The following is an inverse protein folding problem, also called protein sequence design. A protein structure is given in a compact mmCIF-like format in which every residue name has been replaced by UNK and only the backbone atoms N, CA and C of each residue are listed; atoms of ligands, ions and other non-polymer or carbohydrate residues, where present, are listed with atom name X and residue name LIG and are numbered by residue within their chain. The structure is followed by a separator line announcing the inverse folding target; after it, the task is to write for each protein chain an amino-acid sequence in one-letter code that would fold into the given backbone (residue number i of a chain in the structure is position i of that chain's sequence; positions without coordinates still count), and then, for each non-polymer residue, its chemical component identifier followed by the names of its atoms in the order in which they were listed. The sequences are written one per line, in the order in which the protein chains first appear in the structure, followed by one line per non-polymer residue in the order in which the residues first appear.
data_IF_890167673482
#
_entry.id   IF_890167673482
#
_cell.length_a   1.000
_cell.length_b   1.000
_cell.length_c   1.000
_cell.angle_alpha   90.00
_cell.angle_beta   90.00
_cell.angle_gamma   90.00
#
_symmetry.space_group_name_H-M   'P 1'
#
loop_
_entity.id
_entity.type
_entity.pdbx_description
1 polymer ?
#
# COMPACT_ATOMS: atom_id res chain seq x y z
N UNK A 1 -14.12 -24.41 -21.61
CA UNK A 1 -14.86 -23.36 -21.06
C UNK A 1 -13.39 -22.95 -19.94
N UNK A 2 -12.75 -21.35 -20.35
CA UNK A 2 -11.49 -21.39 -19.84
C UNK A 2 -11.85 -21.44 -18.04
N UNK A 3 -11.59 -21.39 -17.19
CA UNK A 3 -11.90 -21.19 -15.83
C UNK A 3 -11.20 -20.03 -15.73
N UNK A 4 -11.86 -18.48 -15.13
CA UNK A 4 -11.80 -16.81 -14.58
C UNK A 4 -10.35 -17.24 -14.23
N UNK A 5 -10.19 -18.18 -13.21
CA UNK A 5 -9.13 -18.20 -12.92
C UNK A 5 -7.25 -18.91 -13.69
N UNK A 6 -7.54 -19.56 -14.79
CA UNK A 6 -6.68 -19.90 -16.00
C UNK A 6 -6.60 -18.20 -16.84
N UNK A 7 -7.21 -16.90 -16.52
CA UNK A 7 -7.33 -15.97 -17.51
C UNK A 7 -5.81 -15.07 -16.28
N UNK A 8 -5.62 -15.49 -15.05
CA UNK A 8 -5.11 -14.77 -14.13
C UNK A 8 -2.94 -14.78 -14.01
N UNK A 9 -2.37 -13.55 -14.49
CA UNK A 9 -1.18 -14.36 -14.81
C UNK A 9 -0.46 -14.15 -13.60
N UNK A 10 0.27 -15.58 -13.69
CA UNK A 10 1.03 -16.12 -12.21
C UNK A 10 1.88 -15.26 -12.12
N UNK A 11 2.76 -14.40 -12.78
CA UNK A 11 3.71 -13.71 -12.47
C UNK A 11 3.21 -12.35 -11.83
N UNK A 12 1.90 -12.09 -11.91
CA UNK A 12 1.39 -10.92 -10.91
C UNK A 12 0.73 -11.26 -10.12
N UNK A 13 -0.08 -12.25 -9.70
CA UNK A 13 -0.82 -13.13 -8.87
C UNK A 13 -0.16 -14.93 -8.74
N UNK A 14 0.49 -14.55 -7.89
CA UNK A 14 1.33 -15.62 -7.61
C UNK A 14 0.56 -16.91 -6.58
N UNK A 15 0.05 -16.33 -5.90
CA UNK A 15 -0.60 -17.50 -5.04
C UNK A 15 -2.06 -17.38 -5.12
N UNK A 16 -2.45 -17.36 -6.07
CA UNK A 16 -3.89 -17.89 -6.16
C UNK A 16 -4.23 -19.70 -6.20
N UNK A 17 -3.27 -20.38 -5.97
CA UNK A 17 -3.31 -21.47 -5.34
C UNK A 17 -2.33 -21.84 -4.09
N UNK A 18 -3.24 -22.20 -2.81
CA UNK A 18 -2.16 -21.77 -1.73
C UNK A 18 -1.83 -23.70 -1.64
N UNK A 19 -0.92 -24.19 -1.40
CA UNK A 19 -0.52 -25.46 -1.01
C UNK A 19 -1.16 -26.02 0.11
N UNK A 20 -2.06 -27.26 -0.13
CA UNK A 20 -2.83 -27.55 0.84
C UNK A 20 -4.25 -27.41 0.76
N UNK A 21 -4.51 -26.25 0.53
CA UNK A 21 -6.39 -25.88 0.22
C UNK A 21 -6.69 -26.69 -1.13
N UNK A 22 -7.65 -27.46 -1.21
CA UNK A 22 -8.60 -27.43 -2.40
C UNK A 22 -9.54 -26.72 -3.10
N UNK A 23 -9.60 -25.74 -2.45
CA UNK A 23 -10.12 -24.70 -3.09
C UNK A 23 -9.00 -23.08 -3.54
N UNK A 24 -9.58 -23.06 -4.48
CA UNK A 24 -8.26 -21.92 -5.95
C UNK A 24 -9.08 -20.56 -4.80
N UNK A 25 -8.23 -19.45 -4.05
CA UNK A 25 -8.40 -18.32 -4.28
C UNK A 25 -8.04 -17.49 -5.48
N UNK A 26 -8.84 -16.55 -6.15
CA UNK A 26 -10.04 -16.02 -5.59
C UNK A 26 -11.45 -16.68 -6.35
N UNK A 27 -12.14 -16.74 -5.78
CA UNK A 27 -13.41 -16.83 -6.13
C UNK A 27 -14.42 -15.68 -7.36
N UNK A 28 -15.18 -16.62 -8.27
CA UNK A 28 -15.70 -15.51 -9.11
C UNK A 28 -17.10 -14.87 -8.43
N UNK A 29 -17.33 -15.39 -7.17
CA UNK A 29 -18.32 -14.17 -6.47
C UNK A 29 -18.43 -13.07 -6.63
N UNK A 30 -19.11 -12.34 -6.81
CA UNK A 30 -19.58 -10.82 -7.19
C UNK A 30 -20.61 -10.72 -6.11
N UNK A 31 -20.36 -9.75 -5.53
CA UNK A 31 -21.16 -8.72 -4.71
C UNK A 31 -21.59 -7.46 -5.41
N UNK A 32 -22.77 -7.03 -5.20
CA UNK A 32 -23.44 -5.58 -5.58
C UNK A 32 -23.36 -5.01 -4.40
N UNK A 33 -23.13 -3.63 -4.62
CA UNK A 33 -23.20 -2.46 -3.99
C UNK A 33 -23.54 -1.45 -4.41
N UNK A 34 -24.44 -0.97 -4.01
CA UNK A 34 -25.04 0.50 -4.02
C UNK A 34 -23.97 1.65 -4.74
N UNK A 35 -23.96 2.20 -5.09
CA UNK A 35 -23.32 3.73 -5.37
C UNK A 35 -23.20 4.75 -4.16
N UNK A 36 -23.94 4.77 -3.51
CA UNK A 36 -24.42 5.42 -2.41
C UNK A 36 -23.46 4.68 -1.37
N UNK A 37 -23.47 3.56 -0.63
CA UNK A 37 -22.50 2.75 -0.40
C UNK A 37 -21.03 2.67 -0.64
N UNK A 38 -20.85 2.75 -1.31
CA UNK A 38 -19.68 2.93 -2.25
C UNK A 38 -19.09 4.29 -1.85
N UNK A 39 -19.95 5.49 -2.24
CA UNK A 39 -19.23 6.91 -1.67
C UNK A 39 -19.14 7.25 -0.32
N UNK A 40 -20.03 6.33 0.36
CA UNK A 40 -20.09 6.70 1.74
C UNK A 40 -18.88 5.78 2.53
N UNK A 41 -18.66 4.97 1.64
CA UNK A 41 -17.12 4.08 2.18
C UNK A 41 -15.88 4.76 2.14
N UNK A 42 -15.83 5.29 1.10
CA UNK A 42 -15.42 6.60 0.30
C UNK A 42 -14.87 7.66 1.25
N UNK A 43 -15.92 8.17 2.11
CA UNK A 43 -16.03 9.41 2.44
C UNK A 43 -15.66 8.76 4.25
N UNK A 44 -15.92 7.81 4.47
CA UNK A 44 -15.26 7.33 6.14
C UNK A 44 -13.75 7.22 6.21
N UNK A 45 -13.76 6.35 5.19
CA UNK A 45 -12.07 6.13 4.99
C UNK A 45 -11.36 7.52 5.00
N UNK A 46 -11.55 8.21 3.98
CA UNK A 46 -10.86 9.32 3.70
C UNK A 46 -10.97 10.40 5.62
N UNK A 47 -11.59 10.51 6.00
CA UNK A 47 -11.91 11.15 7.54
C UNK A 47 -11.18 10.45 8.40
N UNK A 48 -11.53 9.10 8.30
CA UNK A 48 -10.86 8.25 9.26
C UNK A 48 -9.34 8.56 9.50
N UNK A 49 -9.04 8.39 8.18
CA UNK A 49 -7.40 8.49 7.30
C UNK A 49 -6.74 9.90 7.84
N UNK A 50 -7.41 11.13 8.17
CA UNK A 50 -7.10 12.30 8.20
C UNK A 50 -6.76 12.22 9.60
N UNK A 51 -7.92 11.35 10.43
CA UNK A 51 -8.16 11.72 12.09
C UNK A 51 -6.61 10.91 12.46
N UNK A 52 -6.75 9.70 12.00
CA UNK A 52 -5.41 8.51 12.19
C UNK A 52 -4.09 9.31 11.69
N UNK A 53 -3.72 10.30 10.83
CA UNK A 53 -2.85 10.98 10.68
C UNK A 53 -2.49 12.16 11.77
N UNK A 54 -3.52 12.54 12.55
CA UNK A 54 -3.29 13.49 13.09
C UNK A 54 -2.90 12.91 14.74
N UNK A 55 -3.36 11.93 14.83
CA UNK A 55 -3.06 10.88 16.25
C UNK A 55 -1.77 10.73 15.97
N UNK A 56 -1.08 10.11 15.10
CA UNK A 56 0.25 9.83 14.53
C UNK A 56 1.14 10.78 14.83
N UNK A 57 0.40 12.01 14.35
CA UNK A 57 1.46 13.25 14.59
C UNK A 57 1.72 13.53 16.23
N UNK A 58 0.56 13.57 16.99
CA UNK A 58 0.50 13.20 18.21
C UNK A 58 1.43 12.72 18.99
N UNK A 59 1.39 11.31 18.43
CA UNK A 59 2.30 10.24 19.03
C UNK A 59 3.77 10.58 18.83
N UNK A 60 3.66 11.08 17.64
CA UNK A 60 5.42 11.64 16.51
C UNK A 60 5.94 12.65 17.92
N UNK A 61 5.20 13.49 18.27
CA UNK A 61 5.47 14.53 18.56
C UNK A 61 5.65 14.46 20.83
N UNK A 62 5.31 13.27 20.57
CA UNK A 62 4.87 13.24 22.19
C UNK A 62 6.64 12.71 23.07
N UNK A 63 6.26 13.36 24.30
CA UNK A 63 7.96 12.84 24.89
C UNK A 63 7.81 11.12 24.47
N UNK A 64 9.71 10.86 24.93
CA UNK A 64 9.99 9.59 24.93
C UNK A 64 8.92 8.24 25.54
N UNK A 65 8.65 8.83 27.20
CA UNK A 65 7.99 8.06 28.07
C UNK A 65 7.09 7.90 27.61
N UNK A 66 6.19 8.79 26.93
CA UNK A 66 4.72 8.25 26.51
C UNK A 66 4.93 7.19 25.33
N UNK A 67 6.01 7.49 24.72
CA UNK A 67 6.21 6.20 23.82
C UNK A 67 6.67 4.79 24.21
N UNK A 68 7.10 4.70 25.15
CA UNK A 68 7.83 3.59 25.83
C UNK A 68 6.36 2.92 26.67
N UNK A 69 5.04 4.19 27.28
CA UNK A 69 3.98 3.56 27.80
C UNK A 69 3.02 2.62 26.90
N UNK A 70 3.41 3.35 25.63
CA UNK A 70 2.26 2.71 24.37
C UNK A 70 3.33 1.03 24.10
N UNK A 71 4.44 0.49 24.39
CA UNK A 71 5.19 -0.08 24.60
C UNK A 71 6.28 0.14 23.33
N UNK A 72 6.75 0.57 22.63
CA UNK A 72 7.39 1.22 21.54
C UNK A 72 8.61 0.75 21.95
N UNK A 73 9.73 0.00 21.25
CA UNK A 73 10.64 -0.56 21.98
C UNK A 73 11.77 1.23 21.86
N UNK A 74 12.84 0.68 22.69
CA UNK A 74 13.45 2.02 22.77
C UNK A 74 14.25 2.61 21.26
N UNK A 75 14.70 1.36 20.85
CA UNK A 75 15.49 1.53 19.68
C UNK A 75 14.66 2.48 18.16
N UNK A 76 13.12 2.13 18.16
CA UNK A 76 12.55 2.99 17.33
C UNK A 76 11.93 4.52 17.61
N UNK A 77 12.05 4.90 19.16
CA UNK A 77 12.10 5.96 19.22
C UNK A 77 12.87 7.15 18.41
N UNK A 78 13.92 7.08 18.53
CA UNK A 78 14.62 7.80 17.99
C UNK A 78 13.59 8.03 15.99
N UNK A 79 13.49 6.99 15.20
CA UNK A 79 13.25 6.54 14.31
C UNK A 79 11.40 7.39 14.03
N UNK A 80 10.93 7.15 15.31
CA UNK A 80 9.42 8.07 15.30
C UNK A 80 9.42 9.65 15.29
N UNK A 81 10.51 10.01 15.99
CA UNK A 81 10.83 11.57 15.95
C UNK A 81 11.71 12.35 14.43
N UNK A 82 12.28 11.26 14.51
CA UNK A 82 12.90 11.61 13.12
C UNK A 82 11.91 11.36 11.57
N UNK A 83 10.89 10.71 11.59
CA UNK A 83 9.88 10.27 11.06
C UNK A 83 8.67 12.07 10.85
N UNK A 84 8.82 12.61 12.04
CA UNK A 84 7.99 13.48 12.23
C UNK A 84 8.81 14.80 11.83
N UNK A 85 9.95 14.96 11.57
CA UNK A 85 10.61 15.87 11.45
C UNK A 85 10.75 15.77 9.91
N UNK A 86 11.06 14.84 9.36
CA UNK A 86 11.18 14.69 7.83
C UNK A 86 9.65 14.83 7.19
N UNK A 87 8.72 15.02 8.08
CA UNK A 87 7.25 15.17 7.52
C UNK A 87 6.82 13.98 6.63
N UNK A 88 6.96 12.55 6.93
CA UNK A 88 6.71 11.44 6.57
C UNK A 88 5.51 10.80 6.66
N UNK A 89 4.42 11.33 6.02
CA UNK A 89 3.04 10.17 6.91
C UNK A 89 3.17 9.19 6.70
N UNK A 90 1.61 7.93 7.12
CA UNK A 90 1.49 6.46 6.68
C UNK A 90 0.79 7.08 5.05
N UNK A 91 1.78 6.30 4.22
CA UNK A 91 1.28 6.45 3.16
C UNK A 91 0.54 5.47 1.81
N UNK A 92 0.54 4.34 2.48
CA UNK A 92 -0.90 3.13 2.16
C UNK A 92 -1.22 2.40 3.41
N UNK A 93 -2.29 2.13 3.69
CA UNK A 93 -3.16 1.73 4.40
C UNK A 93 -4.57 0.84 3.89
N UNK A 94 -4.81 -0.08 4.52
CA UNK A 94 -6.21 -0.73 4.31
C UNK A 94 -6.98 -0.57 5.35
N UNK A 95 -8.85 0.03 5.69
CA UNK A 95 -9.28 0.02 6.94
C UNK A 95 -10.25 -1.26 6.07
N UNK A 96 -10.58 -2.08 7.59
CA UNK A 96 -11.27 -3.17 7.34
C UNK A 96 -12.57 -3.04 8.08
N UNK A 97 -13.50 -2.88 7.69
CA UNK A 97 -14.96 -2.70 7.82
C UNK A 97 -15.81 -3.66 7.74
N UNK A 98 -17.03 -3.25 8.78
CA UNK A 98 -18.06 -4.58 9.08
C UNK A 98 -19.12 -3.91 8.97
N UNK A 99 -20.62 -3.75 8.43
CA UNK A 99 -21.70 -3.61 9.12
C UNK A 99 -22.46 -4.44 10.28
N UNK A 100 -22.62 -3.52 11.37
CA UNK A 100 -23.57 -3.63 12.31
C UNK A 100 -24.85 -4.67 11.94
N UNK A 101 -25.41 -4.80 12.62
CA UNK A 101 -27.13 -5.38 12.53
C UNK A 101 -28.06 -4.72 12.24
N UNK A 102 -27.56 -3.07 12.28
CA UNK A 102 -28.85 -2.20 12.02
C UNK A 102 -27.76 -1.45 10.38
N UNK A 103 -27.04 -2.13 10.05
CA UNK A 103 -26.23 -1.82 8.94
C UNK A 103 -25.45 -0.80 8.49
N UNK A 104 -25.17 -0.20 10.14
CA UNK A 104 -24.16 0.75 10.11
C UNK A 104 -22.93 0.65 9.88
N UNK A 105 -22.46 0.99 8.77
CA UNK A 105 -20.73 1.19 8.80
C UNK A 105 -19.74 1.16 10.50
N UNK A 106 -19.13 0.19 10.20
CA UNK A 106 -18.23 0.10 11.54
C UNK A 106 -16.54 -0.02 11.36
N UNK A 107 -15.90 0.33 11.91
CA UNK A 107 -14.06 0.12 11.62
C UNK A 107 -13.98 -0.36 12.19
N UNK A 108 -13.08 -1.65 12.16
CA UNK A 108 -12.58 -2.39 12.99
C UNK A 108 -11.57 -2.66 13.21
N UNK A 109 -10.18 -2.16 11.99
CA UNK A 109 -8.91 -1.97 11.90
C UNK A 109 -8.65 -0.67 11.25
N UNK A 110 -7.20 -0.71 11.14
CA UNK A 110 -6.34 0.05 10.18
C UNK A 110 -4.85 -0.78 9.94
N UNK A 111 -5.00 -1.40 8.95
CA UNK A 111 -3.69 -1.99 8.55
C UNK A 111 -2.63 -0.52 7.84
N UNK A 112 -1.42 0.22 8.60
CA UNK A 112 -1.03 0.65 8.09
C UNK A 112 1.03 0.47 7.64
N UNK A 113 0.86 -1.10 7.97
CA UNK A 113 2.59 -1.45 7.65
C UNK A 113 2.46 -1.96 6.28
N UNK A 114 1.48 -2.82 6.31
CA UNK A 114 1.66 -4.12 5.44
C UNK A 114 0.21 -4.23 4.85
N UNK A 115 -0.33 -3.31 4.23
CA UNK A 115 -1.79 -3.52 3.71
C UNK A 115 -1.89 -4.25 2.78
N UNK A 116 -2.49 -5.89 3.03
CA UNK A 116 -2.51 -6.55 1.46
C UNK A 116 -4.03 -6.20 0.73
N UNK A 117 -4.40 -7.34 -0.17
CA UNK A 117 -5.80 -6.91 -1.00
C UNK A 117 -5.43 -5.74 -1.90
N UNK A 118 -4.08 -5.03 -2.56
CA UNK A 118 -4.17 -4.81 -3.69
C UNK A 118 -4.07 -5.02 -4.88
N UNK A 119 -3.40 -6.46 -5.20
CA UNK A 119 -3.26 -7.29 -6.19
C UNK A 119 -4.82 -7.92 -6.58
N UNK A 120 -5.85 -8.22 -5.82
CA UNK A 120 -7.03 -8.45 -5.64
C UNK A 120 -8.14 -7.79 -5.73
N UNK A 121 -7.83 -6.15 -5.55
CA UNK A 121 -8.53 -4.94 -5.85
C UNK A 121 -8.27 -4.71 -7.39
N UNK A 122 -7.20 -4.23 -7.58
CA UNK A 122 -6.80 -3.53 -8.65
C UNK A 122 -6.76 -4.52 -10.01
N UNK A 123 -5.90 -5.76 -9.61
CA UNK A 123 -5.65 -6.58 -10.67
C UNK A 123 -6.75 -7.89 -11.39
N UNK A 124 -6.77 -8.51 -9.94
CA UNK A 124 -7.89 -10.19 -10.11
C UNK A 124 -9.38 -8.86 -10.39
N UNK A 125 -9.76 -8.16 -9.68
CA UNK A 125 -10.81 -7.34 -10.16
C UNK A 125 -11.25 -6.99 -11.15
N UNK A 126 -10.14 -6.65 -12.18
CA UNK A 126 -9.99 -6.52 -13.39
C UNK A 126 -10.33 -7.08 -14.61
N UNK A 127 -9.53 -8.48 -14.17
CA UNK A 127 -9.73 -9.82 -14.83
C UNK A 127 -10.87 -10.39 -14.75
N UNK A 128 -11.55 -10.52 -13.57
CA UNK A 128 -12.98 -11.26 -13.79
C UNK A 128 -13.78 -10.03 -13.94
N UNK A 129 -14.19 -8.54 -13.89
CA UNK A 129 -15.09 -7.60 -14.19
C UNK A 129 -14.89 -7.95 -15.95
N UNK A 130 -13.60 -8.02 -16.64
CA UNK A 130 -13.66 -8.31 -18.09
C UNK A 130 -14.04 -9.71 -18.52
N UNK A 131 -14.05 -11.29 -17.41
CA UNK A 131 -14.53 -11.93 -17.96
C UNK A 131 -15.87 -12.16 -17.89
N UNK A 132 -16.88 -11.17 -16.83
CA UNK A 132 -18.28 -11.60 -16.68
C UNK A 132 -18.72 -10.30 -17.95
N UNK A 133 -17.88 -9.60 -18.47
CA UNK A 133 -18.50 -8.40 -19.26
C UNK A 133 -19.29 -7.01 -18.79
N UNK A 134 -18.69 -7.16 -17.03
CA UNK A 134 -19.11 -6.07 -16.64
C UNK A 134 -18.66 -4.56 -16.27
N UNK A 135 -18.20 -4.14 -15.23
CA UNK A 135 -17.39 -2.83 -15.80
C UNK A 135 -16.19 -2.83 -14.22
N UNK A 136 -15.36 -3.01 -14.57
CA UNK A 136 -14.42 -2.66 -13.22
C UNK A 136 -14.58 -1.64 -12.57
N UNK A 137 -15.07 -1.98 -11.08
CA UNK A 137 -15.00 -0.75 -10.18
C UNK A 137 -13.92 0.39 -9.70
N UNK A 138 -12.70 -0.41 -9.57
CA UNK A 138 -11.54 0.39 -9.56
C UNK A 138 -10.73 0.70 -10.76
N UNK A 139 -11.70 0.65 -11.83
CA UNK A 139 -10.35 0.93 -13.43
C UNK A 139 -9.58 2.94 -12.81
N UNK A 140 -9.86 3.00 -12.59
CA UNK A 140 -9.48 4.69 -12.17
C UNK A 140 -8.02 4.61 -11.23
N UNK A 141 -8.69 3.61 -10.03
CA UNK A 141 -8.05 4.48 -8.61
C UNK A 141 -6.66 3.33 -9.02
N UNK A 142 -6.09 2.70 -10.19
CA UNK A 142 -5.00 2.56 -10.65
C UNK A 142 -4.18 3.74 -10.99
N UNK A 143 -4.79 4.75 -11.75
CA UNK A 143 -4.12 5.98 -12.34
C UNK A 143 -3.98 6.92 -10.89
N UNK A 144 -4.80 6.99 -10.18
CA UNK A 144 -4.58 7.54 -8.51
C UNK A 144 -3.17 6.88 -7.60
N UNK A 145 -3.18 5.33 -7.57
CA UNK A 145 -2.06 4.84 -7.16
C UNK A 145 -0.85 5.30 -7.88
N UNK A 146 -0.33 5.41 -9.08
CA UNK A 146 0.27 5.86 -10.01
C UNK A 146 0.91 7.60 -9.79
N UNK A 147 -0.58 7.89 -9.04
CA UNK A 147 -0.32 9.83 -9.11
C UNK A 147 0.70 9.65 -7.47
N UNK A 148 -0.22 8.66 -6.71
CA UNK A 148 0.12 8.52 -5.56
C UNK A 148 1.89 8.38 -5.16
N UNK A 149 2.04 7.21 -6.41
CA UNK A 149 3.62 6.92 -6.04
C UNK A 149 4.35 7.95 -6.46
N UNK A 150 3.79 8.63 -7.68
CA UNK A 150 5.14 9.55 -7.99
C UNK A 150 5.08 11.20 -7.19
N UNK A 151 4.12 11.61 -5.79
CA UNK A 151 3.92 12.22 -4.97
C UNK A 151 4.59 11.87 -3.91
N UNK A 152 4.89 10.49 -3.50
CA UNK A 152 5.57 10.11 -2.29
C UNK A 152 7.09 9.58 -3.25
N UNK A 153 7.11 9.46 -4.26
CA UNK A 153 8.90 9.55 -4.75
C UNK A 153 9.63 11.56 -4.64
N UNK A 154 8.61 11.86 -4.98
CA UNK A 154 9.08 13.34 -4.79
C UNK A 154 9.39 14.00 -3.47
N UNK A 155 8.13 13.41 -2.69
CA UNK A 155 8.50 13.93 -1.64
C UNK A 155 9.32 13.16 -0.54
N UNK A 156 9.86 11.73 -0.59
CA UNK A 156 11.06 11.22 -0.06
C UNK A 156 12.59 12.28 -0.75
N UNK A 157 12.74 12.21 -2.04
CA UNK A 157 13.68 12.75 -2.42
C UNK A 157 13.40 14.70 -2.00
N UNK A 158 12.29 15.21 -2.08
CA UNK A 158 12.85 16.32 -1.52
C UNK A 158 13.05 16.43 -0.43
N UNK A 159 13.02 15.39 0.53
CA UNK A 159 13.48 15.47 2.35
C UNK A 159 14.63 15.45 1.91
N UNK A 160 14.96 14.22 1.27
CA UNK A 160 16.75 14.02 1.47
C UNK A 160 17.28 14.45 0.92
N UNK A 161 17.01 15.75 0.00
CA UNK A 161 17.93 16.62 -0.98
C UNK A 161 17.89 18.14 -0.30
N UNK A 162 16.82 18.29 0.16
CA UNK A 162 16.17 19.51 0.15
C UNK A 162 15.26 20.03 -1.27
N UNK A 163 14.26 20.82 -0.62
CA UNK A 163 13.38 20.86 -1.65
C UNK A 163 14.07 21.53 -2.94
N UNK A 164 14.62 22.73 -2.93
CA UNK A 164 15.51 23.41 -4.00
C UNK A 164 16.72 23.00 -4.97
N UNK A 165 17.02 21.91 -4.43
CA UNK A 165 18.38 21.44 -4.77
C UNK A 165 17.72 19.85 -5.75
N UNK A 166 16.80 19.44 -5.28
CA UNK A 166 15.48 18.44 -6.32
C UNK A 166 15.09 18.81 -7.14
N UNK A 167 14.36 20.53 -7.07
CA UNK A 167 13.81 20.85 -8.02
C UNK A 167 14.85 21.20 -9.35
N UNK A 168 16.01 21.89 -8.38
CA UNK A 168 17.18 22.01 -9.74
C UNK A 168 17.91 20.75 -10.55
N UNK A 169 17.94 19.60 -9.84
CA UNK A 169 18.02 18.26 -10.44
C UNK A 169 17.55 18.50 -11.51
N UNK A 170 15.72 18.07 -11.41
CA UNK A 170 14.84 17.69 -12.27
C UNK A 170 14.80 19.05 -13.43
N UNK A 171 14.91 20.04 -13.16
CA UNK A 171 15.29 20.94 -14.04
C UNK A 171 15.72 21.11 -15.28
N UNK A 172 17.31 20.21 -14.88
CA UNK A 172 18.81 20.33 -15.32
C UNK A 172 19.03 19.01 -16.08
N UNK A 173 17.72 18.12 -16.13
CA UNK A 173 17.75 17.25 -16.29
C UNK A 173 19.07 16.02 -15.61
N UNK A 174 19.36 16.43 -14.54
CA UNK A 174 20.62 15.66 -13.67
C UNK A 174 20.38 14.23 -13.60
N UNK A 175 21.33 13.45 -13.56
CA UNK A 175 20.65 12.30 -13.15
C UNK A 175 20.56 12.24 -11.52
N UNK A 176 19.23 11.81 -11.30
CA UNK A 176 19.06 11.34 -10.14
C UNK A 176 19.76 10.73 -9.16
N UNK A 177 20.27 10.61 -8.02
CA UNK A 177 21.13 9.75 -7.33
C UNK A 177 20.70 8.59 -7.51
N UNK A 178 21.25 7.32 -7.47
CA UNK A 178 20.37 6.09 -7.04
C UNK A 178 20.75 5.35 -6.11
N UNK A 179 19.99 6.30 -5.01
CA UNK A 179 19.38 5.83 -3.77
C UNK A 179 18.09 4.35 -4.17
N UNK A 180 18.11 3.45 -3.66
CA UNK A 180 17.53 2.14 -4.06
C UNK A 180 16.28 2.74 -3.13
N UNK A 181 15.20 2.51 -3.41
CA UNK A 181 13.57 2.24 -2.44
C UNK A 181 13.69 1.30 -2.69
N UNK A 182 14.08 0.38 -1.61
CA UNK A 182 13.64 -0.80 -0.40
C UNK A 182 12.20 -0.93 -0.39
N UNK A 183 11.77 -2.44 -1.29
CA UNK A 183 10.91 -2.91 -0.76
C UNK A 183 10.87 -4.58 0.13
N UNK A 184 10.61 -4.98 1.15
CA UNK A 184 10.80 -5.55 1.82
C UNK A 184 9.86 -6.41 2.46
N UNK A 185 10.02 -7.91 2.38
CA UNK A 185 8.71 -8.82 3.20
C UNK A 185 9.78 -9.94 3.47
N UNK A 186 8.76 -10.62 4.28
CA UNK A 186 9.59 -12.31 4.14
C UNK A 186 9.20 -12.93 2.67
N UNK A 187 10.01 -13.40 1.79
CA UNK A 187 9.74 -13.81 0.75
C UNK A 187 9.33 -15.18 1.01
N UNK A 188 9.12 -15.98 1.83
CA UNK A 188 8.24 -17.36 1.37
C UNK A 188 6.84 -16.98 2.11
N UNK A 189 6.07 -15.77 2.54
CA UNK A 189 5.06 -15.75 2.64
C UNK A 189 4.48 -14.92 1.06
N UNK A 190 3.72 -16.42 0.02
CA UNK A 190 3.75 -15.93 -1.52
C UNK A 190 2.32 -14.50 -0.92
N UNK A 191 1.99 -14.11 -0.69
CA UNK A 191 0.93 -13.15 -0.55
C UNK A 191 1.41 -11.56 -0.14
N UNK A 192 2.34 -11.89 0.73
CA UNK A 192 3.51 -10.46 1.21
C UNK A 192 4.19 -10.33 -0.20
N UNK A 193 4.84 -11.69 -0.06
CA UNK A 193 6.01 -11.13 -1.73
C UNK A 193 4.97 -11.20 -3.19
N UNK A 194 4.43 -11.46 -3.19
CA UNK A 194 3.15 -11.17 -4.45
C UNK A 194 2.75 -9.58 -4.28
N UNK A 195 2.20 -9.37 -3.23
CA UNK A 195 1.57 -7.68 -2.65
C UNK A 195 2.87 -6.89 -2.87
N UNK A 196 4.48 -7.09 -2.76
CA UNK A 196 5.64 -6.36 -2.22
C UNK A 196 6.42 -6.25 -3.99
N UNK A 197 6.10 -7.02 -4.50
CA UNK A 197 5.95 -7.08 -6.11
C UNK A 197 5.14 -6.51 -6.87
N UNK A 198 4.02 -6.34 -6.46
CA UNK A 198 3.11 -5.89 -7.12
C UNK A 198 3.44 -4.11 -6.98
N UNK A 199 3.93 -3.57 -5.48
CA UNK A 199 3.92 -2.36 -5.53
C UNK A 199 5.21 -1.86 -6.09
N UNK A 200 6.39 -2.68 -6.07
CA UNK A 200 7.58 -2.05 -6.73
C UNK A 200 7.10 -2.28 -8.14
N UNK A 201 6.56 -2.74 -9.21
CA UNK A 201 6.23 -2.56 -10.13
C UNK A 201 5.52 -1.45 -10.62
N UNK A 202 4.42 -1.20 -9.44
CA UNK A 202 3.61 0.02 -9.96
C UNK A 202 4.34 1.23 -9.49
N UNK A 203 5.10 1.09 -8.52
CA UNK A 203 6.34 2.09 -8.34
C UNK A 203 6.87 2.82 -9.68
N UNK A 204 7.70 1.68 -10.04
CA UNK A 204 8.73 1.50 -11.47
C UNK A 204 8.01 2.06 -12.64
N UNK A 205 6.51 1.60 -12.46
CA UNK A 205 5.51 2.57 -13.87
C UNK A 205 4.89 3.81 -13.81
N UNK A 206 4.94 3.87 -12.45
CA UNK A 206 5.02 5.63 -11.93
C UNK A 206 6.15 6.59 -11.64
N UNK A 207 7.29 5.99 -12.21
CA UNK A 207 8.63 6.65 -11.92
C UNK A 207 9.81 6.13 -12.65
N UNK A 208 9.64 5.69 -13.91
CA UNK A 208 10.65 5.11 -14.45
C UNK A 208 12.33 5.21 -14.14
N UNK A 209 12.50 6.07 -13.69
CA UNK A 209 13.73 6.32 -13.00
C UNK A 209 14.27 5.53 -11.13
N UNK A 210 13.02 5.70 -11.22
CA UNK A 210 13.28 5.16 -9.60
C UNK A 210 14.06 4.01 -9.70
N UNK A 211 15.36 3.69 -8.80
CA UNK A 211 15.73 2.72 -8.36
C UNK A 211 14.99 2.04 -7.46
N UNK A 212 14.85 0.39 -7.59
CA UNK A 212 13.67 -0.02 -6.75
C UNK A 212 14.37 -1.28 -6.72
N UNK A 213 14.33 -1.99 -5.54
CA UNK A 213 15.35 -3.13 -4.76
C UNK A 213 14.39 -3.72 -4.15
N UNK A 214 14.87 -4.83 -4.55
CA UNK A 214 13.92 -5.86 -3.15
C UNK A 214 14.84 -6.79 -2.08
N UNK A 215 14.62 -6.52 -1.14
CA UNK A 215 15.80 -7.08 -0.18
C UNK A 215 14.67 -8.17 1.23
N UNK A 216 14.86 -9.32 1.48
CA UNK A 216 14.03 -10.04 2.13
C UNK A 216 14.44 -9.55 3.18
N UNK A 217 13.35 -9.92 4.34
CA UNK A 217 13.51 -9.22 5.91
C UNK A 217 14.67 -10.41 6.31
N UNK A 218 15.24 -11.51 6.28
CA UNK A 218 15.65 -12.60 6.90
C UNK A 218 17.04 -12.11 6.27
N UNK A 219 17.61 -11.48 5.15
CA UNK A 219 18.35 -10.51 4.84
C UNK A 219 18.64 -9.43 5.74
N UNK A 220 17.79 -8.69 5.82
CA UNK A 220 17.97 -7.45 7.16
C UNK A 220 17.88 -7.53 8.35
N UNK A 221 17.63 -8.88 9.13
CA UNK A 221 17.59 -9.54 10.45
C UNK A 221 18.70 -9.62 10.43
N UNK A 222 19.96 -10.28 10.14
CA UNK A 222 20.84 -10.45 9.67
C UNK A 222 22.08 -9.85 10.25
N UNK A 223 21.98 -8.39 10.29
CA UNK A 223 22.38 -7.46 9.99
C UNK A 223 22.33 -6.23 12.11
#
# INVERSE_FOLDING_TARGET
MKSYIDELDRNIFNFVEYEGYDDRYPSLSMQAFSSDFYDEIRHVSRRLFQIFCKAAKVFQMAPDDFARNMDMPDNLIPYLHKSNALGLPTWLSRFDFVLDVNGNLRMVELNADTPCFLIESYYANEVAANYVGRKHPNKECRKELHTFFKRMYDAVLSAKYGRNQYKSMLANRERLPKDPFVFSCFHDYFEDYGTTQFLMKELKTACPEADTRFISFYILWNF
#
